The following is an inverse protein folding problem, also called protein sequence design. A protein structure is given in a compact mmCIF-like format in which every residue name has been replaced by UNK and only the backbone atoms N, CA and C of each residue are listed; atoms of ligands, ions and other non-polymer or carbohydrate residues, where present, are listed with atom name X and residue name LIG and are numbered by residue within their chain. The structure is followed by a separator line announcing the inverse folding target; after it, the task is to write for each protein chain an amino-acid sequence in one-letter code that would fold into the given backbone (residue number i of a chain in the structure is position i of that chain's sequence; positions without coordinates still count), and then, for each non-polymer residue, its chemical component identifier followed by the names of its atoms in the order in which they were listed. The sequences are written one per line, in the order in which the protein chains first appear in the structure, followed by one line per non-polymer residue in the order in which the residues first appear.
data_IF_494930426941
#
_entry.id   IF_494930426941
#
_cell.length_a   1.000
_cell.length_b   1.000
_cell.length_c   1.000
_cell.angle_alpha   90.00
_cell.angle_beta   90.00
_cell.angle_gamma   90.00
#
_symmetry.space_group_name_H-M   'P 1'
#
loop_
_entity.id
_entity.type
_entity.pdbx_description
1 polymer ?
#
# COMPACT_ATOMS: atom_id res chain seq x y z
N UNK A 1 28.26 -7.98 -21.82
CA UNK A 1 26.72 -7.63 -22.14
C UNK A 1 26.30 -8.66 -23.44
N UNK A 2 25.28 -9.02 -23.20
CA UNK A 2 24.28 -9.94 -24.51
C UNK A 2 23.31 -8.35 -24.97
N UNK A 3 23.98 -7.61 -25.57
CA UNK A 3 22.90 -6.77 -26.07
C UNK A 3 23.69 -6.24 -27.68
N UNK A 4 22.54 -5.94 -28.26
CA UNK A 4 22.43 -5.38 -29.88
C UNK A 4 22.99 -3.45 -29.44
N UNK A 5 24.15 -3.30 -30.31
CA UNK A 5 24.42 -1.90 -30.08
C UNK A 5 23.40 -0.80 -30.24
N UNK A 6 21.89 -0.69 -30.95
CA UNK A 6 20.90 -0.21 -30.93
C UNK A 6 20.33 -0.24 -28.94
N UNK A 7 20.26 -1.21 -28.66
CA UNK A 7 20.36 -1.35 -27.13
C UNK A 7 20.77 -0.74 -26.17
N UNK A 8 21.76 -1.13 -26.56
CA UNK A 8 22.82 -0.87 -25.62
C UNK A 8 22.58 0.85 -25.73
N UNK A 9 22.84 1.34 -27.10
CA UNK A 9 22.70 3.05 -27.43
C UNK A 9 21.40 3.30 -26.42
N UNK A 10 19.90 2.72 -26.85
CA UNK A 10 19.12 3.17 -26.25
C UNK A 10 18.68 3.17 -24.36
N UNK A 11 19.44 2.46 -24.04
CA UNK A 11 19.89 2.51 -22.31
C UNK A 11 20.52 3.26 -21.90
N UNK A 12 21.10 3.67 -22.33
CA UNK A 12 22.59 5.13 -22.35
C UNK A 12 22.18 6.04 -22.58
N UNK A 13 21.16 6.22 -23.67
CA UNK A 13 20.48 6.98 -23.70
C UNK A 13 19.47 8.14 -22.43
N UNK A 14 18.96 6.38 -21.86
CA UNK A 14 18.13 7.17 -20.63
C UNK A 14 18.87 7.30 -19.21
N UNK A 15 20.96 7.27 -19.56
CA UNK A 15 21.85 7.60 -18.37
C UNK A 15 21.97 6.31 -17.47
N UNK A 16 21.50 4.96 -17.66
CA UNK A 16 22.12 3.95 -17.07
C UNK A 16 23.26 3.46 -17.47
N UNK A 17 24.22 3.46 -16.72
CA UNK A 17 25.45 2.75 -16.36
C UNK A 17 25.25 1.33 -16.97
N UNK A 18 26.32 0.82 -17.26
CA UNK A 18 27.22 -0.80 -17.86
C UNK A 18 26.77 -1.75 -16.48
N UNK A 19 27.01 -0.85 -15.47
CA UNK A 19 26.91 -1.59 -14.39
C UNK A 19 25.55 -2.24 -14.03
N UNK A 20 24.77 -0.76 -13.68
CA UNK A 20 23.26 -0.97 -13.99
C UNK A 20 22.11 -1.77 -14.66
N UNK A 21 22.75 -1.64 -16.26
CA UNK A 21 22.52 -2.67 -16.95
C UNK A 21 22.47 -3.80 -16.59
N UNK A 22 23.95 -4.55 -16.50
CA UNK A 22 23.96 -5.82 -16.38
C UNK A 22 23.41 -6.64 -15.09
N UNK A 23 23.70 -5.21 -13.68
CA UNK A 23 23.06 -5.83 -12.53
C UNK A 23 21.22 -5.86 -12.77
N UNK A 24 20.54 -5.46 -13.93
CA UNK A 24 19.06 -5.67 -14.28
C UNK A 24 19.03 -6.79 -15.15
N UNK A 25 20.01 -7.78 -15.71
CA UNK A 25 20.55 -8.65 -16.15
C UNK A 25 19.79 -8.52 -17.82
N UNK A 26 19.58 -7.05 -18.02
CA UNK A 26 18.62 -7.01 -19.46
C UNK A 26 19.90 -7.21 -20.37
N UNK A 27 18.90 -8.14 -21.75
CA UNK A 27 19.19 -8.53 -22.51
C UNK A 27 18.75 -8.74 -24.12
N UNK A 28 19.93 -8.80 -25.41
CA UNK A 28 18.85 -9.06 -26.73
C UNK A 28 18.23 -10.40 -26.67
N UNK A 29 17.05 -10.09 -27.25
CA UNK A 29 16.40 -11.64 -27.53
C UNK A 29 16.88 -12.26 -29.01
N UNK A 30 17.23 -13.46 -29.18
CA UNK A 30 17.64 -13.76 -30.27
C UNK A 30 16.29 -13.77 -31.12
N UNK A 31 16.50 -13.64 -32.74
CA UNK A 31 15.62 -13.42 -33.66
C UNK A 31 14.39 -15.00 -33.23
N UNK A 32 14.90 -15.89 -33.61
CA UNK A 32 14.52 -17.30 -33.36
C UNK A 32 13.62 -17.34 -32.03
N UNK A 33 13.94 -16.55 -31.13
CA UNK A 33 13.02 -16.38 -29.98
C UNK A 33 11.46 -15.64 -29.77
N UNK A 34 11.90 -14.97 -30.87
CA UNK A 34 10.83 -13.34 -31.05
C UNK A 34 9.04 -14.08 -30.78
N UNK A 35 8.91 -14.91 -31.85
CA UNK A 35 7.40 -16.05 -31.45
C UNK A 35 7.21 -17.04 -29.94
N UNK A 36 8.28 -17.21 -29.53
CA UNK A 36 8.07 -18.01 -28.33
C UNK A 36 8.17 -17.13 -27.13
N UNK A 37 8.65 -15.71 -27.27
CA UNK A 37 9.05 -14.85 -26.25
C UNK A 37 7.61 -14.24 -26.17
N UNK A 38 7.05 -13.45 -26.89
CA UNK A 38 5.96 -12.77 -27.21
C UNK A 38 4.21 -13.26 -27.27
N UNK A 39 4.61 -14.57 -27.80
CA UNK A 39 3.18 -15.48 -28.44
C UNK A 39 3.23 -15.07 -29.57
N UNK A 40 3.32 -14.53 -29.89
CA UNK A 40 2.97 -13.98 -31.85
C UNK A 40 4.76 -13.57 -32.16
N UNK A 41 4.55 -13.54 -33.53
CA UNK A 41 5.40 -13.04 -34.91
C UNK A 41 4.95 -11.87 -35.45
N UNK A 42 5.51 -10.76 -35.65
CA UNK A 42 5.88 -9.95 -36.66
C UNK A 42 6.87 -9.22 -37.30
N UNK A 43 6.57 -9.33 -38.71
CA UNK A 43 7.93 -9.19 -39.59
C UNK A 43 8.82 -7.83 -39.33
N UNK A 44 7.65 -6.56 -38.57
CA UNK A 44 8.22 -5.24 -38.78
C UNK A 44 8.87 -5.49 -37.34
N UNK A 45 8.82 -6.40 -36.42
CA UNK A 45 9.79 -6.04 -35.12
C UNK A 45 11.49 -6.77 -35.29
N UNK A 46 12.22 -5.83 -35.87
CA UNK A 46 13.41 -6.15 -35.85
C UNK A 46 14.61 -6.24 -34.98
N UNK A 47 14.15 -5.74 -34.02
CA UNK A 47 14.60 -5.95 -32.50
C UNK A 47 14.48 -6.55 -30.94
N UNK A 48 14.15 -7.14 -30.05
CA UNK A 48 13.79 -7.11 -29.13
C UNK A 48 15.03 -7.43 -27.59
N UNK A 49 14.84 -6.56 -27.11
CA UNK A 49 15.11 -6.16 -25.82
C UNK A 49 14.43 -6.60 -24.72
N UNK A 50 14.61 -7.41 -23.65
CA UNK A 50 14.02 -8.57 -22.44
C UNK A 50 14.37 -7.29 -21.27
N UNK A 51 13.57 -7.24 -20.55
CA UNK A 51 13.91 -6.87 -19.01
C UNK A 51 12.93 -7.71 -18.20
N UNK A 52 13.68 -8.64 -17.13
CA UNK A 52 13.34 -9.47 -16.49
C UNK A 52 12.76 -8.96 -15.21
N UNK A 53 11.84 -9.44 -14.72
CA UNK A 53 11.12 -8.86 -13.03
C UNK A 53 11.36 -10.00 -12.39
N UNK A 54 12.23 -9.63 -11.30
CA UNK A 54 12.49 -10.47 -10.54
C UNK A 54 11.26 -10.81 -9.58
N UNK A 55 11.39 -12.09 -9.02
CA UNK A 55 10.29 -12.56 -8.17
C UNK A 55 9.00 -12.65 -9.00
N UNK A 56 9.00 -12.83 -10.26
CA UNK A 56 7.25 -12.46 -10.69
C UNK A 56 7.32 -14.05 -12.00
N UNK A 57 7.73 -15.45 -11.10
CA UNK A 57 8.03 -16.50 -11.96
C UNK A 57 8.75 -16.69 -13.56
N UNK A 58 9.85 -15.60 -13.55
CA UNK A 58 10.02 -14.98 -15.30
C UNK A 58 9.24 -14.96 -15.66
N UNK A 59 8.82 -13.70 -15.46
CA UNK A 59 7.98 -13.04 -16.62
C UNK A 59 9.20 -11.76 -16.75
N UNK A 60 9.00 -10.92 -18.38
CA UNK A 60 9.68 -10.56 -18.99
C UNK A 60 9.27 -9.27 -19.23
N UNK A 61 9.15 -8.28 -19.50
CA UNK A 61 8.43 -7.13 -20.31
C UNK A 61 9.52 -6.99 -21.66
N UNK A 62 9.07 -6.65 -23.05
CA UNK A 62 9.70 -6.43 -23.93
C UNK A 62 9.30 -5.04 -24.67
N UNK A 63 10.87 -4.40 -24.71
CA UNK A 63 10.90 -3.18 -25.55
C UNK A 63 11.34 -4.01 -26.81
N UNK A 64 10.32 -3.08 -28.27
CA UNK A 64 10.47 -3.53 -29.51
C UNK A 64 11.04 -2.42 -30.66
N UNK A 65 12.01 -2.81 -31.44
CA UNK A 65 12.52 -2.36 -31.97
C UNK A 65 12.08 -2.62 -33.67
N UNK A 66 11.60 -1.85 -34.63
CA UNK A 66 11.08 -0.32 -34.43
C UNK A 66 9.82 -0.89 -33.37
N UNK A 67 9.09 0.55 -32.85
CA UNK A 67 8.10 0.71 -32.57
C UNK A 67 7.15 0.40 -33.34
N UNK A 68 6.16 -0.82 -32.98
CA UNK A 68 4.76 -0.98 -33.77
C UNK A 68 3.57 -0.55 -33.24
N UNK A 69 2.85 0.48 -34.29
CA UNK A 69 1.57 1.42 -33.85
C UNK A 69 1.64 2.68 -32.80
N UNK A 70 3.22 2.80 -32.70
CA UNK A 70 2.99 4.22 -31.54
C UNK A 70 3.15 3.28 -29.94
N UNK A 71 3.29 1.58 -30.26
CA UNK A 71 3.57 1.04 -29.49
C UNK A 71 4.82 0.95 -29.30
N UNK A 72 5.95 0.80 -27.78
CA UNK A 72 6.87 0.82 -26.90
C UNK A 72 7.47 -0.26 -26.74
N UNK A 73 6.68 -0.95 -25.52
CA UNK A 73 6.73 -1.89 -25.05
C UNK A 73 5.64 -3.11 -25.13
N UNK A 74 5.81 -4.33 -25.11
CA UNK A 74 4.80 -5.34 -24.98
C UNK A 74 5.00 -6.85 -24.09
N UNK A 75 3.79 -7.66 -23.50
CA UNK A 75 4.01 -8.35 -22.48
C UNK A 75 3.44 -9.69 -23.09
N UNK A 76 3.84 -10.75 -22.49
CA UNK A 76 2.72 -12.27 -23.00
C UNK A 76 1.44 -12.06 -23.01
N UNK A 77 0.15 -11.99 -23.63
CA UNK A 77 -0.83 -12.01 -23.41
C UNK A 77 -1.53 -12.97 -22.56
N UNK A 78 -2.61 -12.12 -21.57
CA UNK A 78 -2.88 -12.92 -20.10
C UNK A 78 -1.63 -12.77 -19.14
N UNK A 79 -0.86 -12.09 -19.37
CA UNK A 79 0.12 -12.42 -17.71
C UNK A 79 -0.09 -11.88 -16.34
N UNK A 80 -0.94 -10.84 -16.86
CA UNK A 80 -1.50 -9.98 -16.34
C UNK A 80 -0.67 -8.78 -15.68
N UNK A 81 -0.58 -7.51 -15.40
CA UNK A 81 0.01 -6.53 -14.76
C UNK A 81 1.06 -7.31 -13.51
N UNK A 82 2.48 -6.69 -13.54
CA UNK A 82 3.62 -6.85 -12.56
C UNK A 82 4.09 -5.80 -12.29
N UNK A 83 4.57 -5.63 -11.15
CA UNK A 83 5.34 -4.71 -10.39
C UNK A 83 7.17 -4.62 -10.68
N UNK A 84 7.73 -4.09 -11.45
CA UNK A 84 9.47 -4.55 -11.44
C UNK A 84 9.85 -3.80 -10.19
N UNK A 85 10.49 -4.82 -9.50
CA UNK A 85 11.66 -4.94 -8.58
C UNK A 85 12.34 -5.15 -8.61
N UNK A 86 13.58 -4.50 -8.81
CA UNK A 86 15.01 -4.98 -8.85
C UNK A 86 15.71 -5.29 -7.93
N UNK A 87 16.29 -6.04 -7.95
CA UNK A 87 17.19 -7.39 -6.80
C UNK A 87 17.70 -5.97 -6.07
N UNK A 88 18.06 -5.14 -5.89
CA UNK A 88 18.53 -4.23 -5.29
C UNK A 88 17.68 -3.33 -4.12
N UNK A 89 16.43 -3.25 -4.34
CA UNK A 89 15.08 -2.87 -3.69
C UNK A 89 14.44 -3.59 -3.36
N UNK A 90 14.43 -5.38 -3.50
CA UNK A 90 14.34 -6.38 -2.88
C UNK A 90 14.68 -6.62 -1.58
N UNK A 91 15.71 -6.28 -0.66
CA UNK A 91 16.36 -6.48 0.57
C UNK A 91 16.08 -5.53 1.42
N UNK A 92 15.37 -4.07 0.67
CA UNK A 92 14.18 -2.82 2.12
C UNK A 92 12.86 -3.27 1.63
N UNK A 93 12.54 -4.61 0.85
CA UNK A 93 10.68 -4.08 1.14
C UNK A 93 10.06 -4.37 2.42
N UNK A 94 10.71 -4.77 3.14
CA UNK A 94 10.61 -5.23 4.56
C UNK A 94 10.70 -4.15 5.89
N UNK A 95 11.36 -3.25 5.50
CA UNK A 95 12.11 -2.01 5.92
C UNK A 95 10.74 -0.81 5.91
N UNK A 96 9.89 -0.42 6.65
CA UNK A 96 8.89 0.48 6.48
C UNK A 96 9.57 1.71 6.54
N UNK A 97 11.11 1.98 7.18
CA UNK A 97 11.77 3.66 7.78
C UNK A 97 12.35 3.40 6.45
N UNK A 98 13.08 2.85 5.23
CA UNK A 98 13.01 3.34 4.12
C UNK A 98 11.87 3.73 3.08
N UNK A 99 12.13 4.93 2.59
CA UNK A 99 10.77 5.60 1.76
C UNK A 99 11.15 5.32 0.34
N UNK A 100 9.47 4.89 -0.45
CA UNK A 100 10.23 3.95 -1.84
C UNK A 100 9.36 4.77 -2.94
N UNK A 101 10.50 5.10 -4.05
CA UNK A 101 9.94 5.96 -4.92
C UNK A 101 8.70 4.53 -6.11
N UNK A 102 7.68 5.07 -6.67
CA UNK A 102 7.35 4.63 -7.68
C UNK A 102 6.87 5.65 -9.22
N UNK A 103 7.22 4.66 -10.15
CA UNK A 103 7.45 5.29 -11.65
C UNK A 103 6.97 4.81 -12.30
N UNK A 104 6.82 5.33 -14.01
CA UNK A 104 6.34 4.38 -15.05
C UNK A 104 7.29 3.89 -15.46
N UNK A 105 8.03 3.24 -16.36
CA UNK A 105 8.95 2.21 -16.78
C UNK A 105 10.30 1.89 -16.43
N UNK A 106 11.17 0.88 -16.87
CA UNK A 106 12.14 -0.21 -16.36
C UNK A 106 12.99 0.71 -16.21
N UNK A 107 13.29 1.59 -17.59
CA UNK A 107 14.55 2.49 -17.77
C UNK A 107 14.47 3.38 -16.61
N UNK A 108 13.44 4.36 -16.54
CA UNK A 108 13.42 5.02 -15.05
C UNK A 108 13.36 4.27 -13.60
N UNK A 109 13.07 3.47 -13.54
CA UNK A 109 13.09 2.54 -12.15
C UNK A 109 14.63 2.53 -12.26
N UNK A 110 15.43 1.85 -12.87
CA UNK A 110 16.85 1.36 -12.99
C UNK A 110 17.61 3.04 -12.56
N UNK A 111 17.41 3.75 -13.64
CA UNK A 111 18.19 5.17 -12.87
C UNK A 111 18.16 5.57 -12.00
N UNK A 112 16.68 5.80 -11.14
CA UNK A 112 16.40 6.28 -10.21
C UNK A 112 17.20 5.32 -8.73
N UNK A 113 17.05 4.02 -9.13
CA UNK A 113 17.83 3.53 -8.13
C UNK A 113 19.40 3.44 -8.34
N UNK A 114 20.12 4.03 -9.78
CA UNK A 114 21.40 4.17 -9.71
C UNK A 114 21.85 5.46 -9.19
N UNK A 115 20.94 6.24 -9.02
CA UNK A 115 21.17 7.69 -8.51
C UNK A 115 20.49 7.35 -6.76
N UNK A 116 20.32 6.41 -6.51
CA UNK A 116 20.39 6.23 -4.90
C UNK A 116 18.62 6.10 -4.30
N UNK A 117 18.15 6.36 -5.25
CA UNK A 117 16.46 6.16 -4.82
C UNK A 117 15.90 4.80 -5.15
N UNK A 118 15.70 4.22 -3.85
CA UNK A 118 14.86 3.24 -3.75
C UNK A 118 13.28 3.37 -4.54
N UNK A 119 13.30 2.21 -5.98
CA UNK A 119 12.19 2.81 -7.00
C UNK A 119 11.82 1.55 -7.41
N UNK A 120 10.37 1.26 -7.34
CA UNK A 120 9.86 0.13 -8.30
C UNK A 120 9.04 0.88 -9.52
N UNK A 121 8.94 -0.12 -10.49
CA UNK A 121 8.51 0.37 -11.43
C UNK A 121 7.22 -0.25 -12.19
N UNK A 122 5.94 0.52 -12.74
CA UNK A 122 4.60 0.47 -13.15
C UNK A 122 5.05 0.00 -15.01
N UNK A 123 4.79 -0.84 -15.41
CA UNK A 123 4.49 -0.91 -16.81
C UNK A 123 3.45 0.73 -17.61
N UNK A 124 2.95 0.68 -17.16
CA UNK A 124 1.62 1.63 -16.49
C UNK A 124 1.12 2.50 -15.64
N UNK A 125 0.96 3.71 -15.94
CA UNK A 125 0.15 3.76 -14.72
C UNK A 125 -1.15 3.07 -14.27
N UNK A 126 -1.39 2.62 -14.78
CA UNK A 126 -2.81 1.69 -14.55
C UNK A 126 -2.56 0.04 -14.00
N UNK A 127 -1.20 0.00 -14.53
CA UNK A 127 -0.59 -1.26 -14.54
C UNK A 127 -0.43 -1.48 -12.94
N UNK A 128 -1.08 -0.98 -11.92
CA UNK A 128 -1.11 -1.41 -10.59
C UNK A 128 -1.93 -1.93 -10.28
N UNK A 129 -3.15 -2.33 -11.26
CA UNK A 129 -4.01 -3.26 -11.00
C UNK A 129 -4.26 -3.92 -12.21
N UNK A 130 -4.97 -5.44 -12.05
CA UNK A 130 -5.18 -5.94 -13.30
C UNK A 130 -6.88 -5.46 -14.10
N UNK A 131 -7.17 -4.52 -13.46
CA UNK A 131 -8.97 -3.52 -14.15
C UNK A 131 -9.92 -4.49 -13.57
N UNK A 132 -9.66 -5.02 -12.72
CA UNK A 132 -11.30 -5.79 -11.25
C UNK A 132 -11.90 -4.61 -11.20
N UNK A 133 -13.07 -4.92 -11.27
CA UNK A 133 -13.79 -3.56 -10.60
C UNK A 133 -13.95 -2.99 -9.40
N UNK A 134 -12.90 -3.86 -8.40
CA UNK A 134 -12.48 -3.14 -6.86
C UNK A 134 -11.39 -2.54 -7.20
N UNK A 135 -10.84 -2.52 -8.22
CA UNK A 135 -9.56 -1.86 -8.67
C UNK A 135 -8.43 -2.17 -7.37
N UNK A 136 -8.10 -3.37 -7.25
CA UNK A 136 -7.34 -4.11 -6.33
C UNK A 136 -5.79 -3.76 -7.07
N UNK A 137 -4.97 -3.71 -5.49
CA UNK A 137 -3.71 -3.56 -5.92
C UNK A 137 -2.96 -5.23 -6.62
N UNK A 138 -2.05 -5.16 -7.58
CA UNK A 138 -1.74 -6.59 -7.90
C UNK A 138 -1.27 -7.09 -6.99
N UNK A 139 -0.33 -8.62 -6.96
CA UNK A 139 -0.35 -8.86 -5.83
C UNK A 139 1.65 -9.02 -5.63
N UNK A 140 1.86 -8.30 -6.96
CA UNK A 140 3.61 -7.91 -6.35
C UNK A 140 3.49 -7.06 -5.29
N UNK A 141 2.47 -5.77 -5.02
CA UNK A 141 2.48 -5.08 -3.46
C UNK A 141 2.29 -5.51 -2.32
N UNK A 142 2.04 -7.05 -2.74
CA UNK A 142 1.92 -7.33 -1.08
C UNK A 142 3.20 -8.16 -0.47
N UNK A 143 4.40 -7.78 -1.13
CA UNK A 143 5.95 -7.97 -1.09
C UNK A 143 6.44 -6.63 -0.06
N UNK A 144 5.67 -5.81 0.02
CA UNK A 144 6.16 -4.45 0.17
C UNK A 144 5.39 -4.05 1.31
N UNK A 145 6.47 -3.51 2.66
CA UNK A 145 5.26 -3.29 3.76
C UNK A 145 4.98 -2.01 3.75
N UNK A 146 4.08 -1.36 3.70
CA UNK A 146 3.67 -0.52 3.85
C UNK A 146 2.97 0.12 5.23
N UNK A 147 2.79 0.50 6.22
CA UNK A 147 2.63 0.47 7.42
C UNK A 147 3.55 1.56 7.47
N UNK A 148 3.11 2.73 7.88
CA UNK A 148 4.06 3.96 8.18
C UNK A 148 4.78 4.24 7.55
N UNK A 149 5.04 3.54 5.94
CA UNK A 149 5.97 4.37 5.20
C UNK A 149 5.92 5.31 4.48
N UNK A 150 6.65 5.55 3.76
CA UNK A 150 6.87 6.97 2.84
C UNK A 150 6.84 6.50 1.69
N UNK A 151 6.30 6.80 0.36
CA UNK A 151 5.97 6.34 -0.85
C UNK A 151 5.93 8.00 -1.85
N UNK A 152 6.83 7.38 -2.87
CA UNK A 152 6.94 9.06 -3.51
C UNK A 152 5.97 8.48 -4.76
N UNK A 153 4.92 8.74 -5.62
CA UNK A 153 4.87 8.37 -7.07
C UNK A 153 5.56 10.04 -7.52
N UNK A 154 5.86 9.18 -8.65
CA UNK A 154 7.07 9.67 -9.79
C UNK A 154 6.30 9.99 -11.30
N UNK A 155 4.87 10.40 -11.38
CA UNK A 155 4.55 10.29 -13.17
C UNK A 155 5.51 11.13 -13.71
N UNK A 156 5.35 10.92 -15.28
CA UNK A 156 5.64 11.46 -16.18
C UNK A 156 5.13 13.12 -16.17
N UNK A 157 5.91 14.06 -16.34
CA UNK A 157 5.65 15.91 -16.25
C UNK A 157 4.04 16.11 -17.17
N UNK A 158 3.61 14.87 -18.06
CA UNK A 158 2.62 15.01 -18.65
C UNK A 158 1.52 14.44 -18.28
N UNK A 159 1.00 13.59 -17.24
CA UNK A 159 0.48 13.20 -17.05
C UNK A 159 -1.29 13.60 -16.72
N UNK A 160 -0.96 15.02 -16.52
CA UNK A 160 -2.27 15.73 -16.95
C UNK A 160 -2.55 16.28 -17.58
N UNK A 161 -1.93 16.36 -18.85
CA UNK A 161 -2.58 16.32 -20.13
C UNK A 161 -3.31 15.68 -21.07
N UNK A 162 -4.23 16.08 -21.84
CA UNK A 162 -5.39 15.21 -22.44
C UNK A 162 -4.62 14.55 -23.45
N UNK A 163 -5.12 13.16 -23.56
CA UNK A 163 -4.81 12.29 -25.05
C UNK A 163 -4.60 13.10 -26.13
N UNK A 164 -4.33 12.33 -27.59
CA UNK A 164 -3.81 12.83 -28.45
C UNK A 164 -5.18 13.52 -29.27
N UNK A 165 -6.35 13.00 -28.62
CA UNK A 165 -7.56 13.27 -29.27
C UNK A 165 -8.40 14.41 -28.21
N UNK A 166 -7.59 14.82 -27.45
CA UNK A 166 -8.14 15.89 -26.88
C UNK A 166 -9.16 15.05 -25.44
N UNK A 167 -9.37 14.30 -25.19
CA UNK A 167 -10.21 13.59 -24.36
C UNK A 167 -9.15 13.54 -22.94
N UNK A 168 -9.07 13.92 -22.02
CA UNK A 168 -8.19 13.72 -20.45
C UNK A 168 -8.02 12.53 -20.11
N UNK A 169 -6.89 11.88 -20.38
CA UNK A 169 -6.39 10.86 -20.40
C UNK A 169 -6.49 10.40 -18.70
N UNK A 170 -6.89 9.31 -18.29
CA UNK A 170 -7.59 9.26 -16.68
C UNK A 170 -6.26 8.96 -15.89
N UNK A 171 -5.10 9.48 -16.35
CA UNK A 171 -3.51 9.26 -15.43
C UNK A 171 -3.99 9.57 -14.40
N UNK A 172 -4.42 11.15 -14.15
CA UNK A 172 -4.46 11.98 -13.10
C UNK A 172 -5.38 10.43 -11.83
N UNK A 173 -6.73 9.90 -12.48
CA UNK A 173 -7.42 8.80 -11.74
C UNK A 173 -6.28 7.81 -11.32
N UNK A 174 -5.80 7.48 -12.71
CA UNK A 174 -4.60 6.29 -12.00
C UNK A 174 -3.80 6.16 -11.02
N UNK A 175 -2.94 7.74 -10.69
CA UNK A 175 -1.99 8.23 -9.59
C UNK A 175 -2.93 8.14 -8.37
N UNK A 176 -4.07 8.49 -8.28
CA UNK A 176 -4.58 9.20 -7.30
C UNK A 176 -5.09 7.88 -6.29
N UNK A 177 -5.72 6.87 -7.33
CA UNK A 177 -6.53 5.19 -7.07
C UNK A 177 -5.12 4.85 -6.56
N UNK A 178 -3.93 4.52 -6.75
CA UNK A 178 -2.90 3.68 -6.76
C UNK A 178 -2.62 5.10 -5.12
N UNK A 179 -2.56 6.05 -5.36
CA UNK A 179 -2.28 6.45 -3.69
C UNK A 179 -3.33 6.33 -2.92
N UNK A 180 -4.62 5.97 -2.91
CA UNK A 180 -5.99 6.14 -2.21
C UNK A 180 -5.59 4.23 -1.49
N UNK A 181 -5.07 3.25 -2.30
CA UNK A 181 -4.60 1.81 -2.38
C UNK A 181 -3.51 2.05 -1.35
N UNK A 182 -2.42 2.34 -1.34
CA UNK A 182 -1.51 2.38 -0.42
C UNK A 182 -1.96 2.83 0.69
N UNK A 183 -2.71 3.89 0.89
CA UNK A 183 -3.03 4.90 2.13
C UNK A 183 -3.92 3.78 3.04
N UNK A 184 -5.02 2.98 2.11
CA UNK A 184 -5.42 1.46 2.60
C UNK A 184 -4.45 0.67 2.93
N UNK A 185 -3.13 0.44 2.62
CA UNK A 185 -2.40 -0.32 3.63
C UNK A 185 -1.07 0.36 4.50
N UNK A 186 -1.39 1.73 4.79
CA UNK A 186 -0.97 2.11 5.78
C UNK A 186 0.16 3.25 5.19
N UNK A 187 0.32 3.86 4.18
CA UNK A 187 1.59 4.33 3.82
C UNK A 187 1.09 5.77 3.34
N UNK A 188 2.15 6.45 4.13
CA UNK A 188 2.16 7.87 3.68
C UNK A 188 2.67 8.22 2.59
N UNK A 189 1.84 9.04 1.29
CA UNK A 189 1.79 8.82 -0.03
C UNK A 189 2.03 10.24 -0.93
N UNK A 190 3.37 10.58 -1.18
CA UNK A 190 3.52 12.04 -2.15
C UNK A 190 3.34 11.79 -3.30
N UNK A 191 3.33 12.80 -4.24
CA UNK A 191 3.39 13.16 -5.77
C UNK A 191 4.50 13.55 -5.75
N UNK A 192 5.30 13.83 -6.63
CA UNK A 192 6.49 14.75 -6.71
C UNK A 192 6.12 14.91 -8.41
N UNK A 193 6.21 16.32 -8.54
CA UNK A 193 5.85 17.45 -9.67
C UNK A 193 7.14 17.06 -10.13
N UNK A 194 7.38 16.79 -11.38
CA UNK A 194 8.54 17.15 -12.61
C UNK A 194 8.38 18.16 -13.19
N UNK A 195 9.01 19.31 -13.34
CA UNK A 195 8.74 20.58 -14.15
C UNK A 195 8.15 20.28 -15.28
N UNK A 196 7.40 21.16 -15.84
CA UNK A 196 6.81 21.28 -17.49
C UNK A 196 8.38 21.47 -18.26
N UNK A 197 7.87 20.60 -18.88
CA UNK A 197 9.23 20.74 -20.60
C UNK A 197 9.85 19.52 -20.71
N UNK A 198 11.22 19.58 -21.79
CA UNK A 198 11.73 18.76 -22.43
C UNK A 198 11.51 17.15 -21.78
N UNK A 199 12.20 17.74 -20.54
CA UNK A 199 12.26 16.14 -19.86
C UNK A 199 11.08 15.82 -18.64
N UNK A 200 10.16 14.50 -20.08
CA UNK A 200 9.17 14.28 -19.45
C UNK A 200 9.11 13.25 -18.16
N UNK A 201 10.23 12.31 -18.69
CA UNK A 201 10.45 11.20 -17.86
C UNK A 201 11.76 12.00 -16.39
N UNK A 202 11.24 10.53 -15.27
CA UNK A 202 12.14 10.56 -14.04
C UNK A 202 13.37 9.99 -14.64
N UNK A 203 13.88 9.39 -15.85
CA UNK A 203 15.13 9.00 -16.36
C UNK A 203 15.83 10.23 -16.80
N UNK A 204 14.83 11.22 -17.20
CA UNK A 204 15.52 12.23 -18.35
C UNK A 204 15.79 13.67 -17.24
N UNK A 205 15.13 13.36 -16.14
CA UNK A 205 15.52 14.87 -15.48
C UNK A 205 16.59 14.52 -14.74
N UNK A 206 16.56 13.02 -14.19
CA UNK A 206 18.17 12.73 -13.27
C UNK A 206 19.34 12.45 -14.35
N UNK A 207 19.04 12.48 -15.80
CA UNK A 207 20.20 12.76 -16.75
C UNK A 207 21.12 14.38 -16.48
N UNK A 208 20.00 14.70 -16.19
CA UNK A 208 20.39 16.59 -16.10
C UNK A 208 20.67 17.00 -14.60
N UNK A 209 20.17 16.48 -13.95
CA UNK A 209 19.84 17.11 -12.37
C UNK A 209 20.07 15.67 -11.31
N UNK A 210 20.55 16.59 -10.42
CA UNK A 210 21.24 16.00 -9.61
C UNK A 210 20.09 15.34 -8.76
N UNK A 211 20.13 14.38 -7.46
CA UNK A 211 19.52 13.43 -6.84
C UNK A 211 18.85 14.63 -5.52
N UNK A 212 19.80 15.27 -5.52
CA UNK A 212 19.49 16.62 -3.88
C UNK A 212 18.34 17.45 -4.46
N UNK A 213 18.45 18.05 -5.91
CA UNK A 213 17.77 18.94 -6.62
C UNK A 213 16.17 18.27 -6.77
N UNK A 214 16.20 16.91 -7.81
CA UNK A 214 15.00 16.38 -7.60
C UNK A 214 14.44 15.68 -6.01
N UNK A 215 15.03 15.53 -4.86
CA UNK A 215 14.38 15.68 -3.20
C UNK A 215 14.21 17.03 -3.06
N UNK A 216 14.93 18.05 -3.88
CA UNK A 216 13.70 19.59 -3.50
C UNK A 216 12.66 19.93 -4.68
N UNK A 217 12.29 19.17 -5.18
CA UNK A 217 11.03 19.56 -5.98
C UNK A 217 9.69 19.37 -5.49
N UNK A 218 8.93 20.09 -5.61
CA UNK A 218 7.79 20.17 -5.34
C UNK A 218 6.81 18.94 -5.15
N UNK A 219 6.32 18.91 -4.19
CA UNK A 219 5.77 17.49 -3.58
C UNK A 219 4.11 17.89 -2.91
N UNK A 220 3.31 17.53 -3.17
CA UNK A 220 1.97 17.69 -2.42
C UNK A 220 1.78 15.74 -1.97
N UNK A 221 0.96 15.96 -0.61
CA UNK A 221 0.66 14.43 0.02
C UNK A 221 -0.94 14.06 -0.52
N UNK A 222 -1.07 12.83 -1.26
CA UNK A 222 -2.52 12.52 -1.24
C UNK A 222 -3.13 12.01 -0.05
N UNK A 223 -4.49 12.57 0.28
CA UNK A 223 -5.15 12.30 1.26
C UNK A 223 -6.41 11.44 1.01
N UNK A 224 -6.66 10.73 1.51
CA UNK A 224 -8.48 10.43 1.53
C UNK A 224 -9.54 11.37 1.66
N UNK A 225 -10.22 12.25 0.76
CA UNK A 225 -10.95 13.17 1.23
C UNK A 225 -11.88 13.00 2.07
N UNK A 226 -12.42 13.80 2.74
CA UNK A 226 -13.78 13.33 3.63
C UNK A 226 -14.89 13.34 2.75
N UNK A 227 -15.88 12.66 3.75
CA UNK A 227 -17.55 12.03 2.46
C UNK A 227 -17.43 13.79 2.57
N UNK A 228 -17.47 14.88 3.77
CA UNK A 228 -17.84 16.45 3.67
C UNK A 228 -17.23 16.48 2.30
N UNK A 229 -15.69 16.59 1.85
CA UNK A 229 -15.24 17.21 0.65
C UNK A 229 -15.61 16.63 -0.40
N UNK A 230 -16.13 15.31 -0.46
CA UNK A 230 -16.37 14.66 -1.68
C UNK A 230 -17.49 14.95 -1.85
N UNK A 231 -18.87 15.44 -0.99
CA UNK A 231 -19.84 15.89 -1.33
C UNK A 231 -19.61 17.48 -1.78
N UNK A 232 -19.10 17.88 -1.72
CA UNK A 232 -18.56 19.71 -1.88
C UNK A 232 -18.52 19.67 -3.63
N UNK A 233 -17.66 18.98 -4.01
CA UNK A 233 -17.61 18.85 -5.02
C UNK A 233 -17.82 17.62 -6.24
N UNK A 234 -19.47 16.65 -5.74
CA UNK A 234 -19.78 16.25 -6.23
C UNK A 234 -20.41 16.31 -7.60
N UNK A 235 -20.11 14.89 -8.41
CA UNK A 235 -20.15 14.78 -10.02
C UNK A 235 -20.57 13.32 -10.15
N UNK A 236 -21.19 13.02 -11.12
CA UNK A 236 -21.69 11.91 -11.77
C UNK A 236 -20.53 10.66 -11.73
N UNK A 237 -19.28 11.46 -11.85
CA UNK A 237 -18.17 10.28 -11.92
C UNK A 237 -17.58 9.89 -10.44
N UNK A 238 -17.55 10.74 -9.27
CA UNK A 238 -17.41 10.57 -7.98
C UNK A 238 -18.51 9.81 -7.25
N UNK A 239 -20.00 9.62 -7.69
CA UNK A 239 -21.14 10.17 -6.87
C UNK A 239 -20.87 8.22 -6.56
N UNK A 240 -20.53 7.23 -7.45
CA UNK A 240 -20.64 5.80 -6.71
C UNK A 240 -19.62 5.46 -5.23
N UNK A 241 -18.70 6.42 -5.82
CA UNK A 241 -17.45 6.25 -4.17
C UNK A 241 -18.01 7.13 -3.07
N UNK A 242 -19.04 8.01 -3.42
CA UNK A 242 -19.72 8.56 -2.51
C UNK A 242 -20.64 7.66 -1.40
N UNK A 243 -21.11 7.21 -2.85
CA UNK A 243 -22.43 6.57 -1.68
C UNK A 243 -21.91 4.97 -1.17
N UNK A 244 -20.95 4.51 -1.94
CA UNK A 244 -19.85 3.34 -1.13
C UNK A 244 -19.77 3.46 0.29
N UNK A 245 -18.69 4.63 0.46
CA UNK A 245 -18.11 5.73 1.81
C UNK A 245 -19.61 5.59 2.80
N UNK A 246 -20.51 6.50 2.30
CA UNK A 246 -21.62 6.24 3.21
C UNK A 246 -22.28 5.07 3.81
N UNK A 247 -22.20 4.16 2.66
CA UNK A 247 -22.67 2.66 3.02
C UNK A 247 -22.06 2.03 4.29
N UNK A 248 -20.58 2.99 4.37
CA UNK A 248 -19.80 2.27 5.57
C UNK A 248 -19.70 3.47 7.12
N UNK A 249 -20.63 4.60 7.47
CA UNK A 249 -20.22 4.83 8.48
C UNK A 249 -21.60 4.63 9.17
N UNK A 250 -22.01 5.27 10.33
CA UNK A 250 -23.17 5.01 11.43
C UNK A 250 -24.33 5.36 10.78
N UNK A 251 -25.43 5.08 10.88
CA UNK A 251 -26.89 5.25 10.63
C UNK A 251 -26.80 7.26 10.82
N UNK A 252 -26.24 7.86 12.14
CA UNK A 252 -26.50 9.20 12.32
C UNK A 252 -25.62 9.83 11.36
N UNK A 253 -24.71 9.89 10.96
CA UNK A 253 -23.44 10.20 10.10
C UNK A 253 -23.98 10.27 8.33
N UNK A 254 -24.63 9.22 8.11
CA UNK A 254 -25.42 8.72 6.71
C UNK A 254 -26.33 9.65 6.28
N UNK A 255 -27.14 9.83 7.84
CA UNK A 255 -28.54 10.78 7.58
C UNK A 255 -27.99 12.01 7.24
N UNK A 256 -27.06 12.59 8.17
CA UNK A 256 -26.44 13.98 7.85
C UNK A 256 -25.97 14.29 6.33
N UNK A 257 -25.11 13.10 5.59
CA UNK A 257 -24.31 13.25 4.53
C UNK A 257 -25.55 13.15 3.56
N UNK A 258 -26.83 12.53 4.19
CA UNK A 258 -27.17 11.42 2.91
C UNK A 258 -28.32 13.37 2.40
N UNK A 259 -28.63 13.50 3.67
CA UNK A 259 -29.50 15.59 3.52
C UNK A 259 -28.83 16.45 2.72
N UNK A 260 -27.76 16.24 3.41
CA UNK A 260 -26.38 17.37 2.63
C UNK A 260 -26.37 16.75 0.73
N UNK A 261 -25.96 15.76 0.31
CA UNK A 261 -25.90 14.94 -0.91
C UNK A 261 -27.07 15.26 -1.69
N UNK A 262 -28.37 15.09 -1.27
CA UNK A 262 -29.88 14.81 -1.88
C UNK A 262 -30.20 16.64 -2.46
N UNK A 263 -30.06 17.69 -1.29
CA UNK A 263 -29.81 19.04 -1.33
C UNK A 263 -29.16 19.72 -2.37
N UNK A 264 -27.69 19.36 -2.89
CA UNK A 264 -26.94 19.36 -3.55
C UNK A 264 -27.47 18.63 -4.82
N UNK A 265 -27.15 17.75 -5.18
CA UNK A 265 -27.94 16.79 -6.51
C UNK A 265 -29.06 17.28 -6.96
N UNK A 266 -30.10 17.65 -5.65
CA UNK A 266 -31.52 18.21 -5.96
C UNK A 266 -32.52 16.61 -6.48
N UNK A 267 -31.90 16.00 -5.46
CA UNK A 267 -32.51 14.06 -6.13
C UNK A 267 -33.02 14.11 -4.23
N UNK A 268 -34.31 12.71 -4.61
CA UNK A 268 -35.26 12.20 -3.02
C UNK A 268 -34.23 11.60 -2.46
N UNK A 269 -33.81 12.12 -1.14
CA UNK A 269 -33.42 11.13 -0.25
C UNK A 269 -33.30 9.89 0.04
N UNK A 270 -34.58 9.02 -0.61
CA UNK A 270 -35.17 7.99 -0.83
C UNK A 270 -34.50 7.34 -1.77
N UNK A 271 -34.19 8.04 -2.98
CA UNK A 271 -33.43 7.41 -4.04
C UNK A 271 -31.63 7.33 -3.53
N UNK A 272 -31.12 8.00 -3.29
CA UNK A 272 -29.85 7.81 -2.52
C UNK A 272 -29.89 6.72 -1.79
N UNK A 273 -30.97 6.73 -0.69
CA UNK A 273 -30.43 5.58 0.32
C UNK A 273 -30.98 4.31 -0.31
N UNK A 274 -31.73 4.24 -1.66
CA UNK A 274 -32.00 2.74 -2.17
C UNK A 274 -30.59 2.69 -3.07
N UNK A 275 -30.00 3.52 -3.26
CA UNK A 275 -28.91 3.29 -4.07
C UNK A 275 -27.85 3.06 -3.51
N UNK A 276 -27.62 3.45 -1.79
CA UNK A 276 -26.59 3.04 -0.67
C UNK A 276 -27.06 1.39 -0.54
N UNK A 277 -28.32 1.31 -0.50
CA UNK A 277 -28.58 -0.35 -0.05
C UNK A 277 -28.42 -1.12 -1.09
N UNK A 278 -28.34 -0.94 -2.41
CA UNK A 278 -28.52 -1.69 -3.55
C UNK A 278 -26.52 -1.56 -3.80
N UNK A 279 -26.24 -0.83 -3.66
CA UNK A 279 -24.39 -0.99 -3.62
C UNK A 279 -23.73 -1.32 -2.53
N UNK A 280 -24.10 -1.26 -1.15
CA UNK A 280 -23.49 -2.61 0.00
C UNK A 280 -23.70 -3.58 -0.67
N UNK A 281 -22.86 -4.58 -1.07
CA UNK A 281 -22.50 -5.63 -1.35
C UNK A 281 -23.77 -6.22 -0.33
N UNK A 282 -24.97 -6.82 -1.17
CA UNK A 282 -25.23 -7.79 -0.46
C UNK A 282 -24.34 -8.80 0.36
N UNK A 283 -24.30 -8.98 1.27
CA UNK A 283 -23.50 -10.03 2.03
C UNK A 283 -24.25 -11.18 1.36
N UNK A 284 -23.15 -11.64 0.39
CA UNK A 284 -23.53 -13.49 0.30
C UNK A 284 -22.99 -13.79 1.89
N UNK A 285 -23.62 -14.29 2.76
CA UNK A 285 -23.39 -15.06 4.12
C UNK A 285 -22.01 -15.75 3.86
N UNK A 286 -20.93 -15.47 3.66
CA UNK A 286 -19.04 -16.11 3.59
C UNK A 286 -19.66 -15.46 4.95
N UNK A 287 -19.80 -16.55 6.33
CA UNK A 287 -19.37 -16.85 7.46
C UNK A 287 -17.74 -16.66 8.27
N UNK A 288 -17.57 -15.50 7.88
CA UNK A 288 -15.76 -15.75 8.09
C UNK A 288 -15.74 -14.02 8.59
N UNK A 289 -16.16 -13.79 9.91
CA UNK A 289 -16.29 -12.39 10.84
C UNK A 289 -14.88 -11.79 10.16
N UNK A 290 -14.67 -10.85 9.50
CA UNK A 290 -13.13 -9.91 10.45
C UNK A 290 -13.83 -9.10 11.65
N UNK A 291 -13.66 -10.07 12.63
CA UNK A 291 -13.71 -9.51 14.13
C UNK A 291 -12.46 -8.33 14.02
N UNK A 292 -13.06 -7.53 14.90
CA UNK A 292 -11.48 -6.45 15.17
C UNK A 292 -10.99 -6.74 16.25
N UNK A 293 -11.32 -8.12 17.16
CA UNK A 293 -10.03 -9.14 17.75
C UNK A 293 -10.53 -10.68 17.07
N UNK A 294 -9.25 -11.29 17.84
CA UNK A 294 -9.78 -12.88 16.91
C UNK A 294 -10.18 -13.65 17.87
N UNK A 295 -11.34 -14.06 17.62
CA UNK A 295 -12.16 -15.07 18.02
C UNK A 295 -10.98 -15.76 18.75
N UNK A 296 -11.02 -15.77 20.14
CA UNK A 296 -10.20 -16.80 20.76
C UNK A 296 -11.23 -17.92 21.04
N UNK A 297 -11.28 -19.29 20.47
CA UNK A 297 -11.66 -20.79 21.13
C UNK A 297 -10.98 -20.91 21.96
N UNK A 298 -11.90 -21.10 23.09
CA UNK A 298 -11.20 -21.67 24.74
C UNK A 298 -10.47 -22.98 24.71
N UNK A 299 -10.06 -23.68 25.15
CA UNK A 299 -9.14 -24.74 24.91
C UNK A 299 -10.05 -26.04 24.99
N UNK A 300 -9.75 -26.97 24.54
CA UNK A 300 -11.16 -27.82 24.52
C UNK A 300 -10.86 -28.94 26.40
N UNK A 301 -9.78 -29.11 26.70
CA UNK A 301 -9.80 -29.11 27.79
C UNK A 301 -9.11 -28.05 29.24
N UNK A 302 -9.76 -28.53 30.63
CA UNK A 302 -9.20 -27.67 31.41
C UNK A 302 -8.14 -27.46 31.60
N UNK A 303 -7.26 -25.98 31.59
CA UNK A 303 -6.08 -25.70 31.40
C UNK A 303 -5.70 -25.63 32.72
N UNK A 304 -4.45 -25.89 33.56
CA UNK A 304 -3.89 -25.12 34.80
C UNK A 304 -3.13 -24.14 34.87
N UNK A 305 -3.80 -23.65 35.30
CA UNK A 305 -3.63 -21.86 35.57
C UNK A 305 -2.33 -21.62 36.45
N UNK A 306 -1.81 -22.09 36.76
CA UNK A 306 -0.45 -22.68 37.34
C UNK A 306 0.92 -22.55 36.29
N UNK A 307 0.73 -23.34 35.59
CA UNK A 307 1.18 -23.62 34.07
C UNK A 307 1.50 -22.58 33.14
N UNK A 308 0.02 -21.75 33.33
CA UNK A 308 -0.05 -20.99 32.20
C UNK A 308 0.29 -19.30 33.07
N UNK A 309 0.71 -19.44 33.82
CA UNK A 309 1.16 -18.19 34.82
C UNK A 309 2.70 -18.43 34.52
N UNK A 310 3.08 -19.34 34.44
CA UNK A 310 5.15 -19.84 34.72
C UNK A 310 4.98 -19.56 33.27
N UNK A 311 4.33 -20.01 32.16
CA UNK A 311 4.89 -19.32 31.24
C UNK A 311 4.71 -18.08 30.86
N UNK A 312 3.47 -17.35 30.86
CA UNK A 312 3.83 -15.98 30.51
C UNK A 312 4.88 -15.06 31.82
N UNK A 313 5.15 -15.15 32.51
CA UNK A 313 6.23 -15.04 33.72
C UNK A 313 7.62 -15.41 32.64
N UNK A 314 8.02 -16.93 31.86
CA UNK A 314 9.12 -17.28 31.32
C UNK A 314 9.09 -16.18 30.28
N UNK A 315 7.96 -16.08 29.50
CA UNK A 315 7.73 -15.09 28.31
C UNK A 315 8.67 -13.56 28.28
N UNK A 316 7.92 -13.19 29.73
CA UNK A 316 8.39 -11.27 29.95
C UNK A 316 9.50 -11.47 30.69
N UNK A 317 9.72 -12.62 31.08
CA UNK A 317 11.39 -12.28 31.83
C UNK A 317 12.19 -12.77 30.33
N UNK A 318 12.35 -13.39 28.97
CA UNK A 318 12.95 -13.52 28.01
C UNK A 318 13.28 -12.21 27.32
N UNK A 319 12.36 -11.03 27.22
CA UNK A 319 12.08 -10.50 27.02
C UNK A 319 12.47 -8.71 27.52
N UNK A 320 11.93 -8.78 28.70
CA UNK A 320 12.18 -7.40 29.76
C UNK A 320 12.39 -7.86 31.00
N UNK A 321 13.61 -6.72 31.50
CA UNK A 321 14.32 -6.92 32.33
C UNK A 321 13.47 -5.88 33.60
N UNK A 322 12.68 -6.82 34.33
CA UNK A 322 11.91 -6.17 35.76
C UNK A 322 12.38 -7.40 36.83
N UNK A 323 11.45 -6.87 38.07
CA UNK A 323 12.16 -7.85 39.03
C UNK A 323 10.94 -8.79 39.47
N UNK A 324 11.36 -9.36 39.72
CA UNK A 324 10.33 -10.77 40.29
C UNK A 324 8.91 -10.54 40.38
N UNK A 325 8.84 -9.51 41.13
CA UNK A 325 7.42 -8.52 42.08
C UNK A 325 6.93 -8.38 40.56
N UNK A 326 7.50 -7.70 39.85
CA UNK A 326 6.95 -6.61 38.63
C UNK A 326 6.29 -7.65 37.50
N UNK A 327 7.28 -9.11 37.96
CA UNK A 327 6.74 -9.98 36.53
C UNK A 327 5.62 -10.33 37.11
N UNK A 328 5.38 -11.15 38.30
CA UNK A 328 4.69 -11.85 39.11
C UNK A 328 3.03 -10.85 38.84
N UNK A 329 3.08 -9.20 39.22
CA UNK A 329 2.14 -8.46 39.01
C UNK A 329 1.83 -8.20 37.40
N UNK A 330 2.54 -8.52 36.84
CA UNK A 330 1.81 -8.43 35.00
C UNK A 330 1.30 -9.47 34.85
N UNK A 331 1.77 -10.90 34.96
CA UNK A 331 1.43 -11.94 34.52
C UNK A 331 -0.58 -11.77 35.41
N UNK A 332 -0.38 -12.15 36.66
CA UNK A 332 -1.58 -11.67 37.29
C UNK A 332 -2.90 -10.70 36.74
N UNK A 333 -2.12 -9.89 36.05
CA UNK A 333 -3.02 -8.86 35.10
C UNK A 333 -2.99 -8.98 34.00
N UNK A 334 -2.56 -9.64 33.34
CA UNK A 334 -2.80 -10.57 31.92
C UNK A 334 -3.55 -11.62 32.02
N UNK A 335 -3.62 -12.38 33.68
CA UNK A 335 -4.80 -13.27 33.23
C UNK A 335 -6.42 -12.17 33.72
N UNK A 336 -5.97 -11.53 34.84
CA UNK A 336 -7.16 -10.87 34.84
C UNK A 336 -8.26 -10.06 33.77
N UNK A 337 -6.99 -9.94 32.42
CA UNK A 337 -7.77 -9.63 31.43
C UNK A 337 -8.89 -10.62 30.77
N UNK A 338 -8.93 -11.84 31.07
CA UNK A 338 -9.61 -12.73 30.56
C UNK A 338 -11.00 -12.96 31.64
N UNK A 339 -10.46 -12.83 32.97
CA UNK A 339 -11.73 -13.00 33.68
C UNK A 339 -12.10 -12.04 34.72
N UNK A 340 -11.88 -10.68 34.25
CA UNK A 340 -12.13 -9.33 34.62
C UNK A 340 -13.54 -9.20 35.27
N UNK A 341 -14.66 -9.99 34.48
CA UNK A 341 -15.74 -9.45 34.59
C UNK A 341 -16.31 -10.22 36.26
N UNK A 342 -15.58 -10.99 36.66
CA UNK A 342 -15.57 -12.15 38.24
C UNK A 342 -15.55 -10.73 39.05
N UNK A 343 -15.08 -9.89 38.95
CA UNK A 343 -14.41 -8.59 40.05
C UNK A 343 -15.16 -8.15 39.91
N UNK A 344 -15.25 -6.85 41.16
CA UNK A 344 -15.82 -5.37 41.18
C UNK A 344 -15.20 -4.46 40.96
N UNK A 345 -13.64 -4.85 41.00
CA UNK A 345 -12.43 -3.60 40.65
C UNK A 345 -11.48 -4.03 39.93
N UNK A 346 -11.28 -3.29 38.98
CA UNK A 346 -10.04 -4.01 38.11
C UNK A 346 -8.80 -3.04 38.24
N UNK A 347 -7.72 -3.44 38.69
CA UNK A 347 -6.44 -2.57 38.57
C UNK A 347 -6.33 -2.13 37.50
N UNK A 348 -5.54 -1.00 37.08
CA UNK A 348 -4.88 0.09 36.09
C UNK A 348 -3.44 -0.34 36.17
N UNK A 349 -2.72 -1.67 35.30
CA UNK A 349 -1.59 -1.98 34.80
C UNK A 349 -0.61 -0.31 34.62
N UNK A 350 -0.22 0.34 35.43
CA UNK A 350 1.13 1.19 35.41
C UNK A 350 2.11 1.17 35.06
N UNK A 351 2.79 1.44 33.58
CA UNK A 351 4.03 1.19 33.61
C UNK A 351 4.62 2.92 33.13
N UNK A 352 5.34 2.79 34.35
CA UNK A 352 6.36 3.93 34.22
C UNK A 352 7.96 3.78 34.23
N UNK A 353 8.76 4.49 33.75
CA UNK A 353 9.92 4.64 33.30
C UNK A 353 10.57 6.06 33.90
N UNK A 354 11.78 5.80 34.65
CA UNK A 354 12.44 7.02 34.96
C UNK A 354 13.04 7.72 33.95
N UNK A 355 13.83 6.96 32.55
CA UNK A 355 14.55 7.42 31.49
C UNK A 355 14.00 6.84 30.28
N UNK A 356 14.19 7.57 28.90
CA UNK A 356 13.90 6.69 28.05
C UNK A 356 14.27 5.83 27.42
N UNK A 357 14.11 4.56 27.14
CA UNK A 357 14.66 3.06 26.66
C UNK A 357 15.04 2.34 27.11
N UNK A 358 13.85 2.16 28.29
CA UNK A 358 13.88 1.19 29.52
C UNK A 358 12.69 0.30 29.10
N UNK A 359 12.45 0.11 28.16
CA UNK A 359 11.48 -1.22 27.93
C UNK A 359 10.13 -1.12 27.96
N UNK A 360 9.55 0.36 28.31
CA UNK A 360 8.13 0.17 28.29
C UNK A 360 7.50 0.15 26.81
N UNK A 361 8.02 0.25 25.70
CA UNK A 361 7.21 0.20 24.21
C UNK A 361 7.64 -1.91 23.96
N UNK A 362 8.72 -2.11 24.49
CA UNK A 362 8.70 -4.02 24.28
C UNK A 362 7.51 -4.56 25.49
N UNK A 363 7.41 -3.87 26.57
CA UNK A 363 6.30 -4.62 27.40
C UNK A 363 4.89 -4.45 26.63
N UNK A 364 4.67 -3.28 26.47
CA UNK A 364 3.74 -3.00 25.81
C UNK A 364 3.11 -3.70 24.88
N UNK A 365 4.06 -4.12 24.00
CA UNK A 365 4.19 -4.82 22.78
C UNK A 365 3.92 -6.36 22.75
N UNK A 366 4.68 -7.17 24.14
CA UNK A 366 4.16 -8.42 24.65
C UNK A 366 2.24 -8.08 25.45
N UNK A 367 2.58 -7.34 25.71
CA UNK A 367 0.73 -7.54 26.36
C UNK A 367 -0.25 -7.40 25.14
N UNK A 368 0.50 -6.56 24.31
CA UNK A 368 -0.84 -6.73 23.22
C UNK A 368 -1.09 -8.10 22.12
N UNK A 369 -0.17 -9.02 22.80
CA UNK A 369 0.20 -10.39 22.35
C UNK A 369 -0.83 -11.29 23.17
N UNK A 370 -0.83 -10.92 24.78
CA UNK A 370 -1.24 -12.17 25.66
C UNK A 370 -2.28 -11.43 26.34
N UNK A 371 -2.87 -9.72 26.33
CA UNK A 371 -4.28 -9.64 26.84
C UNK A 371 -5.25 -10.04 26.00
N UNK A 372 -6.40 -10.22 26.83
CA UNK A 372 -7.89 -10.39 26.23
C UNK A 372 -8.31 -9.32 25.35
N UNK A 373 -8.21 -9.34 24.29
CA UNK A 373 -9.56 -8.32 23.23
C UNK A 373 -7.71 -7.18 23.25
N UNK A 374 -6.88 -7.16 23.14
CA UNK A 374 -5.88 -6.13 22.67
C UNK A 374 -6.54 -5.22 22.17
N UNK A 375 -6.35 -3.68 22.59
CA UNK A 375 -6.88 -2.49 21.43
C UNK A 375 -5.88 -0.83 21.76
N UNK A 376 -4.58 -1.20 21.15
CA UNK A 376 -3.41 0.37 20.82
C UNK A 376 -4.93 1.51 20.37
N UNK A 377 -4.68 1.85 21.66
CA UNK A 377 -5.37 3.16 21.60
C UNK A 377 -4.17 4.64 21.04
N UNK A 378 -3.95 4.27 19.66
CA UNK A 378 -3.29 5.35 18.90
C UNK A 378 -4.78 6.07 17.98
N UNK A 379 -4.70 7.73 18.19
CA UNK A 379 -5.61 8.14 17.24
C UNK A 379 -6.51 7.30 16.58
N UNK A 380 -7.58 6.82 17.87
CA UNK A 380 -9.26 6.25 17.92
C UNK A 380 -9.90 7.81 18.18
N UNK A 381 -10.75 7.89 17.75
CA UNK A 381 -11.96 9.08 18.02
C UNK A 381 -12.50 8.99 18.98
N UNK A 382 -13.10 9.86 20.26
CA UNK A 382 -13.65 9.63 21.17
C UNK A 382 -15.17 8.78 21.24
N UNK A 383 -15.39 8.55 20.08
CA UNK A 383 -16.92 8.45 20.04
C UNK A 383 -16.99 7.31 19.25
N UNK A 384 -15.47 6.89 18.48
CA UNK A 384 -15.37 5.53 17.97
C UNK A 384 -14.88 4.05 19.12
N UNK A 385 -13.96 5.26 19.90
CA UNK A 385 -13.72 4.31 21.36
C UNK A 385 -14.97 4.18 22.33
N UNK A 386 -15.85 4.73 22.23
CA UNK A 386 -16.94 4.58 22.98
C UNK A 386 -17.97 3.53 22.45
N UNK A 387 -18.15 3.28 21.06
CA UNK A 387 -18.69 2.10 20.35
C UNK A 387 -18.00 0.89 20.95
N UNK A 388 -16.74 0.84 20.46
CA UNK A 388 -16.01 -0.05 20.72
C UNK A 388 -15.68 -0.59 21.72
N UNK A 389 -15.50 -0.28 23.09
CA UNK A 389 -15.97 -0.60 24.31
C UNK A 389 -17.09 -1.13 24.83
N UNK A 390 -18.72 -0.56 24.32
CA UNK A 390 -19.79 -1.28 24.03
C UNK A 390 -19.94 -2.33 23.64
N UNK A 391 -19.15 -2.40 22.53
CA UNK A 391 -19.43 -3.98 21.51
C UNK A 391 -18.12 -4.80 22.12
N UNK A 392 -17.36 -4.83 21.92
CA UNK A 392 -16.12 -5.83 22.39
C UNK A 392 -15.49 -6.02 23.71
N UNK A 393 -15.58 -5.26 24.78
CA UNK A 393 -14.94 -4.66 26.41
C UNK A 393 -13.81 -5.02 26.12
N UNK A 394 -13.03 -4.35 25.08
CA UNK A 394 -11.25 -4.68 24.54
C UNK A 394 -10.49 -4.09 26.00
N UNK A 395 -9.41 -4.71 26.29
CA UNK A 395 -8.20 -4.22 26.91
C UNK A 395 -7.12 -2.76 26.43
N UNK A 396 -7.98 -2.12 26.95
CA UNK A 396 -7.24 -0.53 26.00
C UNK A 396 -5.90 -0.94 27.01
N UNK A 397 -4.69 -0.19 25.86
CA UNK A 397 -3.26 -0.14 26.06
C UNK A 397 -2.87 1.47 25.35
N UNK A 398 -2.69 1.75 26.24
CA UNK A 398 -2.12 3.25 26.13
C UNK A 398 -0.79 4.09 26.21
N UNK A 399 -0.12 3.97 25.37
CA UNK A 399 1.20 5.09 25.30
C UNK A 399 0.69 6.30 25.33
N UNK A 400 1.69 7.00 25.94
CA UNK A 400 1.41 8.88 26.11
C UNK A 400 2.75 9.50 25.52
#
# INVERSE_FOLDING_TARGET
MNLYPEHLADLRKSGLSDQTILDAKIYSVSSSDFSRKLGFNDPKIESLMAFPYPGCGGFERFKIFPPLDGRRYLQPKGSGSHLYIPDAVEKILGDPTIPIYITEGEKKTLKAIQEGLPCVGLGGLWNWSNGDDEKTLITDFDRIEFRGRLVFLVPDNDWLEPNRHGEQRNLQQAVFELGYRLIDRGAQVFVIELPPGPLKGLDDYLCQHTVEEFRSLSKFEIRKKTIAEMIEKVSLDNLKEILRRLGRVSATERAIYVKELANKLKIPKSAIESDIKKKIPKKEENKEKSTLFEEIEPWDEPVEGNEIANEIEAIIKKYVVMSEKQIFATTLWILLTYCYRSFFVVPLLVISSPEKRCGKTTLLQILSKLVYRPLFSCNISPSALYRTIQKYSPCLLIDE
#
